data_IF_223815719077
#
_entry.id   IF_223815719077
#
_cell.length_a   1.000
_cell.length_b   1.000
_cell.length_c   1.000
_cell.angle_alpha   90.00
_cell.angle_beta   90.00
_cell.angle_gamma   90.00
#
_symmetry.space_group_name_H-M   'P 1'
#
loop_
_entity.id
_entity.type
_entity.pdbx_description
1 polymer ?
#
# COMPACT_ATOMS: atom_id res chain seq x y z
N UNK A 1 -17.76 6.55 13.82
CA UNK A 1 -16.22 6.60 14.95
C UNK A 1 -15.34 5.67 13.83
N UNK A 2 -14.75 6.87 13.26
CA UNK A 2 -13.34 5.78 12.44
C UNK A 2 -12.30 5.70 12.66
N UNK A 3 -11.99 4.38 13.01
CA UNK A 3 -10.57 3.92 13.07
C UNK A 3 -9.31 4.49 13.49
N UNK A 4 -9.56 5.90 14.34
CA UNK A 4 -8.14 6.52 15.29
C UNK A 4 -8.08 5.57 16.73
N UNK A 5 -9.19 5.15 17.19
CA UNK A 5 -9.37 4.68 18.39
C UNK A 5 -8.61 3.31 18.87
N UNK A 6 -8.54 2.98 17.48
CA UNK A 6 -7.36 1.10 17.31
C UNK A 6 -5.51 1.37 17.31
N UNK A 7 -5.97 2.69 16.50
CA UNK A 7 -4.40 2.81 16.72
C UNK A 7 -3.39 3.64 17.94
N UNK A 8 -4.21 4.35 18.64
CA UNK A 8 -3.77 4.79 20.36
C UNK A 8 -3.71 3.44 20.81
N UNK A 9 -3.33 2.33 20.88
CA UNK A 9 -3.05 1.05 21.36
C UNK A 9 -1.38 0.81 21.17
N UNK A 10 -1.15 1.38 20.19
CA UNK A 10 0.34 1.01 19.05
C UNK A 10 1.64 1.49 20.35
N UNK A 11 1.40 2.85 20.81
CA UNK A 11 2.44 3.07 21.60
C UNK A 11 2.92 2.53 22.69
N UNK A 12 1.76 1.30 22.78
CA UNK A 12 2.01 0.85 24.23
C UNK A 12 2.30 -0.86 23.48
N UNK A 13 2.53 -1.00 22.59
CA UNK A 13 3.34 -2.67 21.96
C UNK A 13 5.08 -2.55 22.58
N UNK A 14 5.43 -3.46 22.38
CA UNK A 14 6.69 -3.65 22.18
C UNK A 14 7.19 -3.83 20.82
N UNK A 15 7.87 -2.67 20.15
CA UNK A 15 8.05 -2.22 18.91
C UNK A 15 9.22 -3.26 18.48
N UNK A 16 10.21 -3.91 19.18
CA UNK A 16 11.06 -5.10 18.64
C UNK A 16 10.74 -6.36 18.18
N UNK A 17 9.36 -6.67 19.22
CA UNK A 17 8.69 -7.87 18.74
C UNK A 17 7.27 -7.77 17.61
N UNK A 18 6.41 -6.16 17.32
CA UNK A 18 5.68 -6.40 16.87
C UNK A 18 5.96 -6.64 15.28
N UNK A 19 5.88 -7.75 14.71
CA UNK A 19 6.28 -7.82 13.42
C UNK A 19 4.95 -7.29 12.29
N UNK A 20 4.03 -7.67 12.43
CA UNK A 20 2.35 -7.30 11.89
C UNK A 20 1.61 -6.49 12.71
N UNK A 21 0.99 -6.11 11.82
CA UNK A 21 0.09 -4.62 11.59
C UNK A 21 -1.40 -5.07 10.93
N UNK A 22 -2.18 -5.60 11.30
CA UNK A 22 -3.90 -5.57 10.26
C UNK A 22 -4.66 -4.93 11.09
N UNK A 23 -5.42 -3.68 10.35
CA UNK A 23 -6.49 -2.85 11.11
C UNK A 23 -7.91 -3.13 10.16
N UNK A 24 -8.90 -3.80 10.95
CA UNK A 24 -9.43 -4.10 9.82
C UNK A 24 -11.18 -3.77 10.69
N UNK A 25 -11.94 -3.18 9.71
CA UNK A 25 -13.35 -2.53 10.27
C UNK A 25 -14.24 -3.29 11.55
N UNK A 26 -14.64 -2.78 12.80
CA UNK A 26 -15.49 -3.85 13.54
C UNK A 26 -16.64 -4.23 12.69
N UNK A 27 -17.14 -3.73 11.77
CA UNK A 27 -18.11 -4.33 11.19
C UNK A 27 -18.37 -4.27 9.45
N UNK A 28 -18.48 -5.13 8.68
CA UNK A 28 -18.74 -5.10 7.82
C UNK A 28 -19.74 -4.06 6.40
N UNK A 29 -19.66 -2.40 7.42
CA UNK A 29 -20.63 -1.58 7.00
C UNK A 29 -19.79 -1.47 5.29
N UNK A 30 -21.11 -0.92 4.43
CA UNK A 30 -21.17 -0.73 2.92
C UNK A 30 -20.23 0.61 2.53
N UNK A 31 -19.76 1.72 3.90
CA UNK A 31 -19.32 2.32 3.21
C UNK A 31 -17.63 2.53 3.41
N UNK A 32 -16.78 3.54 2.91
CA UNK A 32 -15.53 3.77 2.93
C UNK A 32 -15.42 4.52 4.15
N UNK A 33 -14.42 4.14 5.09
CA UNK A 33 -14.05 5.16 6.18
C UNK A 33 -12.87 5.56 5.79
N UNK A 34 -12.71 7.07 6.56
CA UNK A 34 -11.45 7.68 6.69
C UNK A 34 -10.63 7.03 7.78
N UNK A 35 -9.69 6.20 8.05
CA UNK A 35 -8.16 6.52 8.68
C UNK A 35 -7.97 7.75 9.32
N UNK A 36 -8.23 8.31 10.01
CA UNK A 36 -7.98 9.64 10.45
C UNK A 36 -7.02 9.23 11.33
N UNK A 37 -5.81 10.11 11.08
CA UNK A 37 -4.54 10.38 12.22
C UNK A 37 -3.71 9.28 11.71
N UNK A 38 -3.94 8.22 10.97
CA UNK A 38 -2.93 6.96 10.49
C UNK A 38 -1.23 7.61 10.42
N UNK A 39 -1.14 9.02 9.75
CA UNK A 39 -0.07 9.80 9.60
C UNK A 39 1.09 9.99 10.69
N UNK A 40 0.14 10.19 11.64
CA UNK A 40 1.14 10.54 13.41
C UNK A 40 1.46 9.08 13.55
N UNK A 41 0.60 7.81 13.24
CA UNK A 41 1.31 6.52 13.85
C UNK A 41 2.44 5.74 12.81
N UNK A 42 2.78 6.32 11.79
CA UNK A 42 3.19 5.68 10.78
C UNK A 42 4.79 6.15 11.21
N UNK A 43 4.99 7.54 11.96
CA UNK A 43 6.02 7.80 12.83
C UNK A 43 6.80 7.27 13.88
N UNK A 44 6.04 6.11 14.30
CA UNK A 44 6.26 5.15 15.86
C UNK A 44 7.06 4.21 15.15
N UNK A 45 7.67 3.80 16.27
CA UNK A 45 9.14 2.78 16.14
C UNK A 45 8.32 1.50 15.91
N UNK A 46 6.80 1.50 15.97
CA UNK A 46 6.04 0.08 15.85
C UNK A 46 6.08 0.29 14.72
N UNK A 47 5.11 1.00 14.11
CA UNK A 47 5.03 0.95 12.29
C UNK A 47 6.50 0.94 11.72
N UNK A 48 7.48 1.36 12.00
CA UNK A 48 8.81 1.52 11.23
C UNK A 48 9.74 0.20 11.57
N UNK A 49 9.29 -0.62 12.82
CA UNK A 49 9.92 -1.85 13.10
C UNK A 49 9.31 -3.02 12.57
N UNK A 50 7.91 -2.70 12.11
CA UNK A 50 6.64 -3.83 11.71
C UNK A 50 7.38 -4.06 10.40
N UNK A 51 7.21 -5.69 9.85
CA UNK A 51 7.80 -6.12 8.94
C UNK A 51 6.36 -6.25 8.13
N UNK A 52 5.14 -6.60 8.09
CA UNK A 52 3.91 -6.53 7.49
C UNK A 52 2.65 -5.66 7.90
N UNK A 53 2.79 -5.00 6.96
CA UNK A 53 0.58 -4.44 7.74
C UNK A 53 -0.25 -4.59 6.53
N UNK A 54 -1.35 -4.45 7.06
CA UNK A 54 -2.44 -4.93 6.47
C UNK A 54 -3.46 -3.95 6.85
N UNK A 55 -4.16 -2.68 6.03
CA UNK A 55 -4.96 -2.13 6.43
C UNK A 55 -5.87 -2.66 5.56
N UNK A 56 -7.55 -3.12 6.15
CA UNK A 56 -8.79 -3.33 5.12
C UNK A 56 -9.19 -2.30 4.14
N UNK A 57 -9.21 -2.48 2.80
CA UNK A 57 -9.88 -1.53 1.71
C UNK A 57 -10.75 -0.44 1.85
N UNK A 58 -11.42 -1.40 2.91
CA UNK A 58 -12.80 0.37 3.54
C UNK A 58 -11.65 1.00 4.33
N UNK A 59 -11.02 1.10 4.90
CA UNK A 59 -9.78 2.67 5.31
C UNK A 59 -8.91 2.54 4.49
N UNK A 60 -9.72 4.45 4.12
CA UNK A 60 -8.56 5.22 2.97
C UNK A 60 -7.53 5.94 3.58
N UNK A 61 -6.58 6.17 3.78
CA UNK A 61 -5.15 6.25 4.36
C UNK A 61 -4.53 7.69 3.46
N UNK A 62 -4.62 8.93 4.16
CA UNK A 62 -4.19 10.12 3.38
C UNK A 62 -2.47 9.62 4.22
N UNK A 63 -1.46 9.28 3.17
CA UNK A 63 -0.24 9.02 3.29
C UNK A 63 0.44 9.33 1.44
N UNK A 64 1.25 9.73 2.22
CA UNK A 64 2.69 9.62 0.52
C UNK A 64 3.26 8.26 0.93
N UNK A 65 3.02 7.09 -0.62
CA UNK A 65 3.20 5.94 -0.40
C UNK A 65 4.65 5.49 -0.20
N UNK A 66 5.21 6.14 -0.26
CA UNK A 66 6.87 6.41 0.01
C UNK A 66 7.21 5.58 1.70
N UNK A 67 5.94 6.21 2.59
CA UNK A 67 6.28 5.79 3.71
C UNK A 67 5.76 4.32 4.34
N UNK A 68 5.52 3.66 2.85
CA UNK A 68 4.97 2.14 3.22
C UNK A 68 6.21 1.44 2.97
N UNK A 69 7.28 2.06 1.92
CA UNK A 69 8.56 0.71 1.41
C UNK A 69 9.24 0.31 2.41
N UNK A 70 9.50 0.71 3.60
CA UNK A 70 9.84 -0.15 4.78
C UNK A 70 9.19 -1.75 4.69
N UNK A 71 8.37 -2.13 4.81
CA UNK A 71 7.15 -2.62 4.71
C UNK A 71 7.82 -4.04 3.93
N UNK A 72 8.23 -5.27 4.06
CA UNK A 72 8.28 -6.20 3.10
C UNK A 72 6.34 -7.13 3.05
N UNK A 73 6.04 -6.81 3.28
CA UNK A 73 4.38 -6.77 2.96
C UNK A 73 3.60 -6.15 3.39
N UNK A 74 2.91 -5.09 2.68
CA UNK A 74 2.12 -4.28 2.45
C UNK A 74 0.78 -4.39 1.58
N UNK A 75 -0.71 -4.24 2.50
CA UNK A 75 -1.65 -3.71 1.68
C UNK A 75 -2.64 -2.32 2.60
N UNK A 76 -3.05 -1.44 1.48
CA UNK A 76 -3.35 -0.12 2.16
C UNK A 76 -3.92 0.71 0.79
N UNK A 77 -5.00 1.26 1.19
CA UNK A 77 -6.06 2.08 0.02
C UNK A 77 -5.49 3.57 0.89
N UNK A 78 -4.57 3.97 -0.35
CA UNK A 78 -5.09 5.56 -0.39
C UNK A 78 -5.87 6.48 -0.92
N UNK A 79 -6.17 7.60 -0.56
CA UNK A 79 -6.96 8.49 -0.97
C UNK A 79 -6.58 8.64 -2.19
N UNK A 80 -5.58 9.16 -2.67
CA UNK A 80 -5.18 9.83 -3.77
C UNK A 80 -3.40 9.40 -3.77
N UNK A 81 -3.10 9.28 -5.14
CA UNK A 81 -1.37 8.92 -5.10
C UNK A 81 -1.34 9.94 -6.62
N UNK A 82 -0.30 10.26 -6.67
CA UNK A 82 0.63 11.03 -7.62
C UNK A 82 1.07 10.21 -8.54
N UNK A 83 0.98 10.58 -9.88
CA UNK A 83 1.90 9.87 -11.11
C UNK A 83 3.52 9.41 -10.80
N UNK A 84 3.86 10.60 -9.94
CA UNK A 84 5.42 10.49 -9.26
C UNK A 84 5.78 9.33 -8.46
N UNK A 85 4.66 9.16 -7.76
CA UNK A 85 4.48 7.95 -6.33
C UNK A 85 4.28 6.86 -6.66
N UNK A 86 3.37 7.00 -8.12
CA UNK A 86 3.36 5.88 -8.53
C UNK A 86 4.61 4.82 -9.14
N UNK A 87 5.37 5.84 -9.98
CA UNK A 87 6.83 5.50 -10.58
C UNK A 87 7.39 4.85 -9.28
N UNK A 88 8.16 6.16 -8.37
CA UNK A 88 8.27 5.52 -7.38
C UNK A 88 8.35 4.34 -6.35
N UNK A 89 6.71 3.90 -6.52
CA UNK A 89 6.60 2.49 -6.10
C UNK A 89 6.65 1.54 -7.08
N UNK A 90 6.93 1.93 -8.09
CA UNK A 90 7.32 0.58 -9.38
C UNK A 90 8.92 0.51 -8.98
N UNK A 91 9.73 1.64 -9.32
CA UNK A 91 11.18 1.40 -9.02
C UNK A 91 11.38 0.94 -7.70
N UNK A 92 11.07 1.41 -6.37
CA UNK A 92 11.35 0.91 -5.44
C UNK A 92 11.55 -1.03 -5.14
N UNK A 93 9.93 -1.86 -5.76
CA UNK A 93 9.50 -2.65 -5.57
C UNK A 93 10.98 -3.29 -6.31
N UNK A 94 11.14 -2.76 -7.99
CA UNK A 94 11.62 -4.00 -8.95
C UNK A 94 13.02 -4.02 -8.24
N UNK A 95 13.64 -2.90 -7.60
CA UNK A 95 15.13 -3.00 -6.93
C UNK A 95 15.45 -3.39 -5.88
N UNK A 96 14.35 -3.54 -5.17
CA UNK A 96 14.21 -3.77 -3.51
C UNK A 96 14.31 -5.66 -3.10
N UNK A 97 15.23 -6.22 -2.99
CA UNK A 97 15.12 -7.22 -2.51
C UNK A 97 14.22 -8.09 -1.21
N UNK A 98 13.71 -6.84 -0.25
CA UNK A 98 12.71 -7.08 0.38
C UNK A 98 11.77 -6.68 0.44
N UNK A 99 11.41 -5.84 -0.50
CA UNK A 99 9.47 -5.81 -1.22
C UNK A 99 8.93 -7.04 -1.62
N UNK A 100 8.50 -8.00 -1.08
CA UNK A 100 7.91 -9.16 -1.34
C UNK A 100 6.26 -8.91 -1.83
N UNK A 101 5.52 -8.30 -1.35
CA UNK A 101 3.91 -7.56 -1.78
C UNK A 101 3.95 -6.16 -1.20
N UNK A 102 2.90 -5.29 -2.56
CA UNK A 102 2.34 -4.21 -2.09
C UNK A 102 1.23 -3.92 -2.94
N UNK A 103 0.44 -4.11 -2.21
CA UNK A 103 -0.97 -3.96 -2.46
C UNK A 103 -1.43 -2.52 -2.62
N UNK A 104 -1.77 -1.74 -3.71
CA UNK A 104 -2.17 -0.24 -3.24
C UNK A 104 -3.46 -0.24 -4.45
N UNK A 105 -4.63 0.25 -3.07
CA UNK A 105 -5.65 0.86 -3.68
C UNK A 105 -5.40 2.33 -3.81
N UNK A 106 -5.74 3.07 -4.73
CA UNK A 106 -6.16 4.27 -4.98
C UNK A 106 -7.15 4.78 -6.17
N UNK A 107 -6.94 6.14 -5.27
CA UNK A 107 -8.40 6.92 -6.85
C UNK A 107 -7.60 8.12 -6.99
N UNK A 108 -8.23 8.50 -8.46
CA UNK A 108 -7.77 9.55 -9.01
C UNK A 108 -6.84 9.83 -10.23
N UNK A 109 -6.28 8.23 -10.29
CA UNK A 109 -5.34 8.26 -11.75
C UNK A 109 -6.01 8.03 -12.65
N UNK A 110 -5.88 8.73 -14.01
CA UNK A 110 -6.11 8.65 -15.03
C UNK A 110 -5.45 7.52 -15.88
N UNK A 111 -5.80 6.20 -16.63
CA UNK A 111 -4.81 5.44 -17.17
C UNK A 111 -4.56 5.92 -18.32
N UNK A 112 -4.58 6.88 -19.05
CA UNK A 112 -3.80 7.69 -19.82
C UNK A 112 -2.78 8.06 -19.68
N UNK A 113 -2.59 8.63 -18.16
CA UNK A 113 -1.08 8.76 -17.41
C UNK A 113 -0.56 7.83 -16.87
N UNK A 114 -1.18 6.92 -16.27
CA UNK A 114 -0.10 4.94 -16.29
C UNK A 114 -0.02 4.87 -17.64
N UNK A 115 -0.27 4.54 -18.69
CA UNK A 115 -0.39 4.03 -19.81
C UNK A 115 0.91 5.35 -20.30
N UNK A 116 1.00 6.68 -20.22
CA UNK A 116 2.19 7.16 -21.03
C UNK A 116 3.65 6.82 -20.47
N UNK A 117 3.37 6.23 -18.89
CA UNK A 117 4.40 6.44 -17.97
C UNK A 117 5.23 4.85 -17.97
N UNK A 118 4.05 4.23 -18.14
CA UNK A 118 4.14 2.59 -17.96
C UNK A 118 4.54 1.43 -19.15
N UNK A 119 3.83 2.25 -20.44
CA UNK A 119 3.64 1.83 -21.43
C UNK A 119 2.16 1.01 -21.36
N UNK A 120 1.98 0.41 -22.65
CA UNK A 120 0.77 0.00 -22.66
C UNK A 120 0.57 -1.34 -22.29
N UNK A 121 -1.12 -1.24 -21.48
CA UNK A 121 -1.10 -2.23 -20.32
C UNK A 121 -1.67 -3.39 -21.22
N UNK A 122 -1.64 -4.50 -20.52
CA UNK A 122 -2.02 -6.10 -21.08
C UNK A 122 -3.79 -5.76 -20.72
N UNK A 123 -4.54 -5.92 -21.28
CA UNK A 123 -5.92 -6.19 -20.94
C UNK A 123 -6.49 -7.24 -20.64
N UNK A 124 -6.88 -7.80 -19.98
CA UNK A 124 -7.08 -8.98 -19.41
C UNK A 124 -8.83 -9.74 -20.14
N UNK A 125 -8.98 -10.41 -19.78
CA UNK A 125 -10.17 -10.85 -20.48
C UNK A 125 -11.26 -10.58 -19.62
N UNK A 126 -11.05 -9.98 -18.47
CA UNK A 126 -12.27 -9.60 -17.33
C UNK A 126 -12.13 -7.80 -17.14
N UNK A 127 -11.38 -7.36 -17.94
CA UNK A 127 -11.38 -5.92 -19.01
C UNK A 127 -10.73 -4.98 -17.72
N UNK A 128 -9.86 -5.88 -16.42
CA UNK A 128 -9.07 -4.98 -16.11
C UNK A 128 -7.62 -4.63 -16.79
N UNK A 129 -6.88 -3.39 -16.63
CA UNK A 129 -5.91 -3.33 -17.55
C UNK A 129 -4.48 -3.29 -16.74
N UNK A 130 -3.81 -4.55 -17.04
CA UNK A 130 -2.16 -4.67 -15.92
C UNK A 130 -1.43 -4.38 -16.52
N UNK A 131 -0.08 -3.79 -16.01
CA UNK A 131 1.20 -3.55 -16.28
C UNK A 131 2.24 -5.02 -15.30
N UNK A 132 3.11 -5.39 -16.22
CA UNK A 132 3.96 -6.45 -15.78
C UNK A 132 5.71 -5.92 -16.16
N UNK A 133 6.26 -5.72 -14.90
CA UNK A 133 7.51 -5.25 -14.69
C UNK A 133 8.37 -6.15 -14.30
N UNK A 134 9.43 -7.19 -14.77
CA UNK A 134 10.55 -7.29 -14.49
C UNK A 134 11.00 -7.14 -13.44
N UNK A 135 11.16 -7.70 -12.41
CA UNK A 135 12.19 -7.82 -10.95
C UNK A 135 13.50 -7.54 -11.47
N UNK A 136 14.34 -6.97 -11.28
CA UNK A 136 15.81 -7.01 -11.24
C UNK A 136 16.07 -8.55 -10.20
N UNK A 137 16.85 -9.76 -10.82
CA UNK A 137 17.48 -10.53 -9.90
C UNK A 137 16.38 -11.76 -9.30
N UNK A 138 14.99 -12.05 -10.23
CA UNK A 138 13.81 -12.67 -9.79
C UNK A 138 13.17 -12.84 -11.42
N UNK A 139 13.60 -14.43 -11.91
CA UNK A 139 12.90 -14.67 -13.00
C UNK A 139 11.80 -15.10 -12.96
N UNK A 140 11.44 -15.29 -12.02
CA UNK A 140 10.01 -16.06 -11.94
C UNK A 140 9.06 -14.64 -10.94
N UNK A 141 9.43 -14.14 -10.73
CA UNK A 141 8.40 -13.02 -10.45
C UNK A 141 7.89 -11.61 -11.38
N UNK A 142 6.86 -11.04 -11.17
CA UNK A 142 6.77 -9.56 -11.84
C UNK A 142 5.83 -9.10 -11.23
N UNK A 143 6.56 -7.27 -10.97
CA UNK A 143 5.46 -6.69 -10.49
C UNK A 143 4.15 -6.07 -11.46
N UNK A 144 2.94 -6.54 -10.52
CA UNK A 144 1.54 -6.20 -11.22
C UNK A 144 0.99 -5.19 -10.44
N UNK A 145 0.61 -4.30 -11.54
CA UNK A 145 -0.24 -2.75 -11.15
C UNK A 145 -1.74 -3.00 -12.19
N UNK A 146 -2.83 -2.90 -11.22
CA UNK A 146 -4.07 -3.24 -11.54
C UNK A 146 -4.80 -1.75 -11.23
#
# INVERSE_FOLDING_TARGET
>A
MGGSEILKVLPYLDSKTLKKISIRPPNYETNDQILNGIELFLELEQFKNSVELYIDLRFVVRADVRKFFHFQRVRVNLHETSLEEQVALKEAFVTSPHMLYFGLHSRGLDGNQLEQVFGTPFHNPQGCWQWFFKIQNCKEHVLNID
#
